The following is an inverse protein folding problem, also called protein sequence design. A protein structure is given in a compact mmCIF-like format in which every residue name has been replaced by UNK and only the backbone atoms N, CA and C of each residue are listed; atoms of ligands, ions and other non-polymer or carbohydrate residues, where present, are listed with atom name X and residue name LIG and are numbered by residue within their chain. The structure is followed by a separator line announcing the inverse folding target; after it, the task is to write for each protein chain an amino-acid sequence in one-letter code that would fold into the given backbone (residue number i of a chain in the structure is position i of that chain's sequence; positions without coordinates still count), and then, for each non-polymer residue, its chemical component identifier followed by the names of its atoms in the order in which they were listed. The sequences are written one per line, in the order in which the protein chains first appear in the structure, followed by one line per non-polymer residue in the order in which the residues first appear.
data_IF_804394997147
#
_entry.id   IF_804394997147
#
_cell.length_a   1.000
_cell.length_b   1.000
_cell.length_c   1.000
_cell.angle_alpha   90.00
_cell.angle_beta   90.00
_cell.angle_gamma   90.00
#
_symmetry.space_group_name_H-M   'P 1'
#
loop_
_entity.id
_entity.type
_entity.pdbx_description
1 polymer ?
#
# COMPACT_ATOMS: atom_id res chain seq x y z
N UNK A 1 -9.63 11.20 17.95
CA UNK A 1 -8.81 11.52 16.70
C UNK A 1 -9.85 11.59 15.39
N UNK A 2 -10.09 13.36 15.14
CA UNK A 2 -10.32 13.83 13.92
C UNK A 2 -9.63 12.72 12.46
N UNK A 3 -11.20 11.83 11.81
CA UNK A 3 -11.20 11.35 10.56
C UNK A 3 -11.84 12.37 9.86
N UNK A 4 -11.03 12.44 8.80
CA UNK A 4 -10.72 12.67 7.61
C UNK A 4 -11.38 12.10 6.15
N UNK A 5 -12.38 12.54 5.33
CA UNK A 5 -12.73 11.56 4.15
C UNK A 5 -11.62 11.92 3.30
N UNK A 6 -11.10 10.56 2.69
CA UNK A 6 -10.66 10.83 1.38
C UNK A 6 -11.20 11.49 0.01
N UNK A 7 -10.63 11.77 -0.99
CA UNK A 7 -10.90 12.44 -2.12
C UNK A 7 -11.79 11.44 -2.43
N UNK A 8 -13.12 11.82 -3.36
CA UNK A 8 -14.02 10.64 -4.02
C UNK A 8 -13.40 9.99 -5.00
N UNK A 9 -12.26 10.72 -6.12
CA UNK A 9 -11.68 10.23 -6.60
C UNK A 9 -10.90 8.94 -6.33
N UNK A 10 -9.82 9.24 -5.50
CA UNK A 10 -8.90 8.43 -4.63
C UNK A 10 -10.39 6.99 -4.02
N UNK A 11 -11.48 7.06 -3.47
CA UNK A 11 -11.84 6.40 -2.70
C UNK A 11 -12.86 5.37 -3.94
N UNK A 12 -13.04 5.96 -5.07
CA UNK A 12 -13.48 5.05 -5.97
C UNK A 12 -12.82 4.25 -7.28
N UNK A 13 -11.17 4.77 -6.78
CA UNK A 13 -10.39 3.57 -7.06
C UNK A 13 -9.93 3.04 -6.18
N UNK A 14 -9.48 2.99 -5.47
CA UNK A 14 -9.65 1.93 -3.82
C UNK A 14 -10.40 1.18 -4.20
N UNK A 15 -11.65 1.14 -3.74
CA UNK A 15 -13.24 0.66 -3.69
C UNK A 15 -13.38 -0.32 -5.18
N UNK A 16 -12.78 0.52 -6.28
CA UNK A 16 -12.68 -0.69 -7.51
C UNK A 16 -11.74 -1.73 -7.43
N UNK A 17 -10.09 -1.06 -6.89
CA UNK A 17 -9.40 -2.34 -6.87
C UNK A 17 -9.72 -3.53 -5.74
N UNK A 18 -10.05 -3.08 -4.26
CA UNK A 18 -11.01 -3.83 -3.49
C UNK A 18 -11.52 -4.87 -4.12
N UNK A 19 -12.83 -4.61 -4.77
CA UNK A 19 -13.90 -5.19 -5.56
C UNK A 19 -13.08 -5.90 -6.40
N UNK A 20 -12.15 -5.66 -7.03
CA UNK A 20 -11.36 -6.82 -7.97
C UNK A 20 -10.89 -7.35 -7.33
N UNK A 21 -9.87 -7.07 -6.20
CA UNK A 21 -9.38 -8.19 -5.93
C UNK A 21 -10.21 -9.30 -4.88
N UNK A 22 -11.55 -9.09 -4.59
CA UNK A 22 -12.12 -9.48 -3.60
C UNK A 22 -12.28 -10.57 -4.61
N UNK A 23 -13.45 -10.11 -5.60
CA UNK A 23 -13.90 -10.93 -6.92
C UNK A 23 -13.07 -12.26 -7.39
N UNK A 24 -11.48 -11.86 -7.28
CA UNK A 24 -10.80 -12.24 -8.01
C UNK A 24 -10.31 -13.90 -6.88
N UNK A 25 -10.45 -13.48 -5.66
CA UNK A 25 -10.20 -14.40 -4.68
C UNK A 25 -11.14 -15.28 -3.74
N UNK A 26 -12.85 -14.48 -4.30
CA UNK A 26 -13.80 -15.33 -3.52
C UNK A 26 -14.03 -16.54 -3.94
N UNK A 27 -14.35 -17.62 -2.77
CA UNK A 27 -14.49 -19.10 -3.19
C UNK A 27 -12.94 -19.53 -3.41
N UNK A 28 -11.59 -19.00 -3.62
CA UNK A 28 -10.40 -19.58 -3.76
C UNK A 28 -9.48 -19.99 -2.20
N UNK A 29 -8.84 -20.69 -2.21
CA UNK A 29 -8.04 -20.76 -0.46
C UNK A 29 -7.05 -19.54 -0.08
N UNK A 30 -7.05 -19.40 0.89
CA UNK A 30 -5.83 -17.98 0.89
C UNK A 30 -4.88 -18.11 0.42
N UNK A 31 -4.44 -17.04 -0.30
CA UNK A 31 -3.24 -16.87 -1.03
C UNK A 31 -2.87 -15.43 -0.73
N UNK A 32 -1.38 -15.36 -1.08
CA UNK A 32 -0.63 -13.99 -0.51
C UNK A 32 -0.77 -13.49 -2.21
N UNK A 33 -0.86 -11.82 -2.21
CA UNK A 33 -1.15 -11.37 -3.52
C UNK A 33 -0.84 -10.24 -2.95
N UNK A 34 -0.52 -9.10 -4.40
CA UNK A 34 -0.70 -7.84 -4.47
C UNK A 34 -1.20 -6.94 -4.77
N UNK A 35 -2.04 -5.91 -4.38
CA UNK A 35 -3.05 -4.91 -4.75
C UNK A 35 -2.57 -4.23 -4.96
N UNK A 36 -2.33 -2.95 -6.14
CA UNK A 36 -2.34 -1.53 -6.59
C UNK A 36 -3.41 -0.99 -6.34
N UNK A 37 -3.35 0.35 -6.03
CA UNK A 37 -4.44 1.20 -5.92
C UNK A 37 -5.26 1.46 -4.92
N UNK A 38 -5.29 0.45 -3.60
CA UNK A 38 -5.54 1.05 -2.29
C UNK A 38 -5.19 2.32 -1.89
N UNK A 39 -6.36 2.48 -0.89
CA UNK A 39 -6.11 3.58 -0.11
C UNK A 39 -4.86 3.80 1.13
N UNK A 40 -4.04 4.41 1.03
CA UNK A 40 -3.18 4.59 2.58
C UNK A 40 -2.82 5.87 2.64
N UNK A 41 -2.50 5.98 3.72
CA UNK A 41 -2.13 7.64 4.30
C UNK A 41 -0.61 7.30 4.69
N UNK A 42 -0.05 8.43 4.90
CA UNK A 42 1.07 9.08 5.19
C UNK A 42 1.28 9.57 6.82
N UNK A 43 1.92 9.34 7.45
CA UNK A 43 1.23 9.70 8.73
C UNK A 43 2.92 10.84 8.80
N UNK A 44 2.40 11.96 9.94
CA UNK A 44 3.91 12.81 10.31
C UNK A 44 5.04 12.30 10.31
N UNK A 45 4.97 11.04 11.09
CA UNK A 45 6.32 10.18 11.24
C UNK A 45 7.18 9.64 10.06
N UNK A 46 6.56 9.69 9.00
CA UNK A 46 7.17 9.24 7.37
C UNK A 46 6.73 7.98 7.42
N UNK A 47 5.74 7.37 8.59
CA UNK A 47 5.23 5.93 8.32
C UNK A 47 3.93 5.62 7.04
N UNK A 48 4.08 4.87 6.76
CA UNK A 48 2.44 4.44 5.61
C UNK A 48 2.25 3.38 5.75
N UNK A 49 0.78 3.59 6.13
CA UNK A 49 -0.20 2.84 6.64
C UNK A 49 -1.74 2.52 5.25
N UNK A 50 -1.96 1.35 5.19
CA UNK A 50 -2.93 1.11 4.72
C UNK A 50 -3.99 1.32 5.29
N UNK A 51 -5.51 2.01 4.78
CA UNK A 51 -6.72 2.49 5.25
C UNK A 51 -7.69 0.88 6.09
N UNK A 52 -8.51 1.10 6.90
CA UNK A 52 -8.98 0.04 7.57
C UNK A 52 -10.12 -0.13 6.82
N UNK A 53 -10.94 0.47 5.84
CA UNK A 53 -12.19 0.75 5.52
C UNK A 53 -11.56 1.26 3.86
N UNK A 54 -11.41 -0.04 2.91
CA UNK A 54 -11.10 0.36 1.51
C UNK A 54 -12.59 0.77 0.75
N UNK A 55 -13.23 0.90 0.80
CA UNK A 55 -15.06 1.33 0.46
C UNK A 55 -15.30 2.96 0.42
N UNK A 56 -15.12 3.10 1.86
CA UNK A 56 -14.96 4.50 2.43
C UNK A 56 -13.53 4.59 3.05
N UNK A 57 -12.86 4.92 2.37
CA UNK A 57 -11.24 5.22 3.20
C UNK A 57 -11.65 6.54 3.94
N UNK A 58 -10.89 6.60 5.29
CA UNK A 58 -10.81 7.77 6.11
C UNK A 58 -9.20 7.57 6.54
N UNK A 59 -8.80 9.06 6.66
CA UNK A 59 -7.18 9.49 7.47
C UNK A 59 -7.47 9.72 8.24
N UNK A 60 -6.47 9.57 9.59
CA UNK A 60 -5.95 10.47 10.73
C UNK A 60 -5.77 12.09 10.31
N UNK A 61 -6.11 12.98 11.05
CA UNK A 61 -6.02 14.41 10.56
C UNK A 61 -4.16 14.75 10.76
N UNK A 62 -3.38 15.38 9.57
CA UNK A 62 -2.26 15.66 9.39
C UNK A 62 -1.70 14.72 9.20
N UNK A 63 -2.16 13.43 8.58
CA UNK A 63 -1.90 12.65 7.57
C UNK A 63 -1.77 12.78 6.14
N UNK A 64 -0.87 12.56 5.21
CA UNK A 64 -1.24 12.76 3.70
C UNK A 64 -1.81 11.91 3.28
N UNK A 65 -3.13 11.62 2.46
CA UNK A 65 -3.69 11.04 1.99
C UNK A 65 -3.24 10.54 0.34
N UNK A 66 -3.38 8.96 0.12
CA UNK A 66 -3.13 8.73 -1.51
C UNK A 66 -2.90 7.29 -1.51
N UNK A 67 -2.75 7.13 -3.20
CA UNK A 67 -2.75 5.72 -3.18
C UNK A 67 -1.28 4.71 -3.18
N UNK A 68 -1.45 2.89 -2.81
CA UNK A 68 -0.11 2.49 -2.73
C UNK A 68 -0.45 1.32 -3.33
N UNK A 69 0.56 0.90 -3.43
CA UNK A 69 0.65 -0.62 -3.47
C UNK A 69 1.04 -1.70 -2.44
N UNK A 70 -0.29 -2.46 -2.09
CA UNK A 70 -0.29 -3.80 -0.95
C UNK A 70 0.30 -4.90 -0.89
N UNK A 71 1.32 -5.08 -0.47
CA UNK A 71 2.00 -7.00 -0.31
C UNK A 71 0.80 -7.49 0.92
N UNK A 72 -0.03 -8.14 0.43
CA UNK A 72 -0.88 -9.10 1.35
C UNK A 72 0.10 -10.28 1.73
N UNK A 73 0.98 -10.74 2.73
CA UNK A 73 1.53 -12.09 2.89
C UNK A 73 0.53 -12.69 4.32
N UNK A 74 0.65 -14.11 4.01
CA UNK A 74 0.22 -15.12 4.69
C UNK A 74 0.84 -15.15 6.10
N UNK A 75 0.30 -15.23 6.97
CA UNK A 75 0.84 -15.39 8.46
C UNK A 75 0.34 -16.39 9.45
N UNK A 76 0.40 -17.75 9.32
CA UNK A 76 0.03 -18.48 10.25
C UNK A 76 0.23 -18.17 11.85
N UNK A 77 -0.60 -18.39 12.63
CA UNK A 77 -0.52 -17.80 14.34
C UNK A 77 -0.05 -18.79 14.73
N UNK A 78 0.72 -19.02 15.81
CA UNK A 78 0.97 -20.29 17.02
C UNK A 78 -0.34 -20.64 17.14
N UNK A 79 -1.40 -20.25 16.61
CA UNK A 79 -2.72 -20.76 17.39
C UNK A 79 -3.33 -21.62 16.38
N UNK A 80 -2.71 -21.61 14.79
CA UNK A 80 -3.28 -22.50 13.57
C UNK A 80 -3.89 -21.78 12.85
N UNK A 81 -4.18 -20.22 13.22
CA UNK A 81 -5.03 -18.91 12.41
C UNK A 81 -4.22 -18.34 11.51
N UNK A 82 -4.96 -18.34 10.19
CA UNK A 82 -4.17 -17.75 9.03
C UNK A 82 -4.50 -16.42 9.30
N UNK A 83 -3.74 -15.41 8.80
CA UNK A 83 -4.08 -13.83 9.10
C UNK A 83 -2.98 -12.95 7.76
N UNK A 84 -3.82 -12.38 7.36
CA UNK A 84 -2.87 -11.17 6.81
C UNK A 84 -2.12 -10.32 7.11
N UNK A 85 -0.71 -9.82 6.32
CA UNK A 85 0.15 -9.10 6.95
C UNK A 85 -0.19 -8.03 5.64
N UNK A 86 -0.19 -6.72 5.86
CA UNK A 86 -0.37 -5.68 4.91
C UNK A 86 1.12 -5.11 4.90
N UNK A 87 2.14 -5.47 4.44
CA UNK A 87 3.08 -3.63 4.00
C UNK A 87 2.86 -3.17 2.31
N UNK A 88 2.73 -1.51 2.73
CA UNK A 88 3.06 -0.94 1.41
C UNK A 88 4.59 -0.64 0.80
N UNK A 89 4.57 -0.94 0.03
CA UNK A 89 5.65 -1.11 -1.14
C UNK A 89 5.71 0.28 -1.64
N UNK A 90 4.58 1.09 -2.24
CA UNK A 90 4.63 1.70 -3.16
C UNK A 90 3.48 2.85 -2.73
N UNK A 91 3.66 4.54 -2.75
CA UNK A 91 2.94 5.07 -2.03
C UNK A 91 2.83 6.45 -3.35
N UNK A 92 1.85 7.09 -3.60
CA UNK A 92 1.50 8.28 -4.02
C UNK A 92 1.00 8.79 -3.61
N UNK A 93 1.19 10.02 -3.44
CA UNK A 93 -0.07 10.85 -2.47
C UNK A 93 -0.99 11.74 -3.68
N UNK A 94 -2.29 11.90 -2.58
CA UNK A 94 -3.65 12.41 -3.46
C UNK A 94 -2.61 13.28 -4.26
N UNK A 95 -2.63 14.32 -3.91
CA UNK A 95 -1.77 15.85 -4.81
C UNK A 95 -1.19 15.17 -6.08
N UNK A 96 -0.56 14.19 -5.89
CA UNK A 96 0.55 13.59 -7.40
C UNK A 96 -0.81 13.12 -8.31
N UNK A 97 -1.75 12.55 -8.03
CA UNK A 97 -2.41 11.87 -8.94
C UNK A 97 -3.72 12.52 -9.13
N UNK A 98 -4.25 13.82 -8.49
CA UNK A 98 -4.72 14.63 -8.79
C UNK A 98 -4.14 15.78 -9.78
N UNK A 99 -3.27 15.78 -9.70
CA UNK A 99 -2.35 17.13 -10.09
C UNK A 99 -1.41 16.58 -11.30
N UNK A 100 -1.94 15.70 -11.82
CA UNK A 100 -2.00 14.71 -13.34
C UNK A 100 -2.77 14.93 -14.57
N UNK A 101 -3.05 16.26 -14.57
CA UNK A 101 -3.65 16.88 -16.13
C UNK A 101 -2.45 17.47 -17.11
N UNK A 102 -1.16 17.98 -16.39
CA UNK A 102 0.18 18.43 -17.18
C UNK A 102 1.44 17.24 -17.52
N UNK A 103 0.89 16.12 -18.60
CA UNK A 103 1.55 16.26 -19.65
C UNK A 103 3.15 15.69 -19.23
N UNK A 104 3.17 14.30 -18.99
CA UNK A 104 5.09 13.64 -19.33
C UNK A 104 4.88 12.38 -20.76
N UNK A 105 4.22 12.96 -21.47
CA UNK A 105 5.22 12.15 -22.89
C UNK A 105 6.68 12.31 -22.74
N UNK A 106 7.38 12.15 -22.57
CA UNK A 106 8.74 11.78 -22.85
C UNK A 106 8.96 10.70 -23.48
N UNK A 107 8.88 10.83 -24.60
CA UNK A 107 9.63 10.10 -26.27
C UNK A 107 11.04 9.68 -25.19
N UNK A 108 11.29 8.15 -25.68
CA UNK A 108 12.93 8.40 -25.00
C UNK A 108 13.29 7.96 -26.97
N UNK A 109 13.81 8.62 -27.83
CA UNK A 109 14.44 8.23 -28.63
C UNK A 109 16.07 7.33 -28.14
N UNK A 110 16.37 6.04 -28.05
CA UNK A 110 17.14 5.57 -28.21
C UNK A 110 18.85 6.31 -28.56
N UNK A 111 19.57 6.81 -27.03
CA UNK A 111 21.09 7.09 -27.47
C UNK A 111 22.05 5.59 -26.93
N UNK A 112 22.66 4.67 -27.77
CA UNK A 112 23.44 4.25 -27.60
C UNK A 112 25.23 5.15 -27.34
N UNK A 113 25.57 4.67 -26.12
CA UNK A 113 26.62 5.30 -26.38
C UNK A 113 28.14 4.03 -26.35
N UNK A 114 28.84 4.16 -27.61
CA UNK A 114 30.37 3.58 -27.74
C UNK A 114 31.30 3.71 -26.54
N UNK A 115 31.49 2.30 -26.16
CA UNK A 115 33.04 2.21 -25.70
C UNK A 115 34.35 2.88 -26.24
N UNK A 116 34.76 3.38 -25.24
CA UNK A 116 36.29 3.86 -25.48
C UNK A 116 37.84 3.49 -24.22
N UNK A 117 38.71 2.81 -23.74
CA UNK A 117 39.17 2.39 -22.92
C UNK A 117 40.04 3.34 -22.33
N UNK A 118 40.66 3.23 -21.44
CA UNK A 118 41.77 2.48 -20.76
C UNK A 118 42.28 2.79 -19.23
N UNK A 119 43.15 1.98 -18.88
CA UNK A 119 43.15 1.55 -17.18
C UNK A 119 44.46 2.65 -16.71
N UNK A 120 44.87 2.62 -15.09
CA UNK A 120 45.54 2.81 -14.22
C UNK A 120 45.33 1.84 -13.53
N UNK A 121 46.36 1.59 -12.98
CA UNK A 121 46.62 0.60 -11.84
C UNK A 121 47.27 1.12 -10.62
N UNK A 122 47.85 0.15 -9.27
CA UNK A 122 48.34 0.32 -8.13
C UNK A 122 47.51 0.80 -7.04
N UNK A 123 47.30 0.12 -5.62
CA UNK A 123 48.32 -0.88 -5.08
C UNK A 123 47.80 -0.97 -4.00
N UNK A 124 48.07 -2.29 -3.47
CA UNK A 124 47.99 -2.70 -1.88
C UNK A 124 48.38 -1.90 -1.13
N UNK A 125 47.42 -1.86 -0.20
CA UNK A 125 47.46 -1.20 1.50
C UNK A 125 46.80 -1.89 2.59
N UNK A 126 47.33 -2.50 3.18
CA UNK A 126 47.11 -3.03 4.52
C UNK A 126 46.76 -2.11 5.38
N UNK A 127 45.56 -2.05 6.30
CA UNK A 127 45.21 -1.88 7.58
C UNK A 127 44.23 -2.38 8.05
N UNK A 128 43.62 -2.96 8.75
CA UNK A 128 42.53 -2.81 9.63
C UNK A 128 41.63 -1.84 10.39
N UNK A 129 40.19 -1.92 9.83
CA UNK A 129 39.36 -1.19 10.66
C UNK A 129 38.29 -2.27 10.68
N UNK A 130 37.52 -1.64 12.11
CA UNK A 130 36.53 -2.89 12.64
C UNK A 130 35.24 -2.67 12.47
N UNK A 131 34.83 -4.39 12.69
CA UNK A 131 33.38 -4.49 12.90
C UNK A 131 32.80 -3.88 13.64
N UNK A 132 32.07 -3.03 13.38
CA UNK A 132 30.99 -2.34 13.38
C UNK A 132 29.70 -3.07 12.89
N UNK A 133 28.80 -3.96 13.95
CA UNK A 133 27.53 -4.07 14.19
C UNK A 133 26.85 -2.95 14.11
N UNK A 134 25.90 -2.43 12.93
CA UNK A 134 25.04 -1.63 13.26
C UNK A 134 23.42 -2.57 14.01
N UNK A 135 23.21 -1.65 15.33
CA UNK A 135 22.47 -2.11 16.09
C UNK A 135 21.22 -1.92 15.39
N UNK A 136 20.54 -3.37 15.77
CA UNK A 136 19.08 -3.48 15.20
C UNK A 136 18.00 -2.51 16.41
N UNK A 137 17.06 -1.22 15.01
CA UNK A 137 16.01 -1.09 15.81
C UNK A 137 14.59 -1.92 15.17
N UNK A 138 14.76 -2.87 14.72
CA UNK A 138 13.63 -3.63 14.37
C UNK A 138 12.65 -3.63 15.73
N UNK A 139 11.77 -2.33 15.91
CA UNK A 139 10.72 -2.51 16.62
C UNK A 139 9.60 -3.47 15.99
N UNK A 140 8.71 -4.36 16.44
CA UNK A 140 7.86 -5.15 16.18
C UNK A 140 6.69 -4.35 15.25
N UNK A 141 6.28 -4.07 14.08
CA UNK A 141 5.43 -3.14 13.22
C UNK A 141 4.01 -4.23 14.31
N UNK A 142 3.60 -3.44 14.73
CA UNK A 142 2.41 -3.46 15.41
C UNK A 142 0.93 -4.44 14.44
N UNK A 143 1.66 -5.80 14.47
CA UNK A 143 0.54 -6.84 13.86
C UNK A 143 -1.14 -6.47 13.91
N UNK A 144 -1.68 -5.60 13.36
CA UNK A 144 -2.76 -4.94 13.13
C UNK A 144 -3.76 -6.39 12.66
N UNK A 145 -4.29 -7.56 13.99
CA UNK A 145 -4.93 -8.22 13.46
C UNK A 145 -6.61 -7.94 12.92
N UNK A 146 -6.48 -7.51 11.69
CA UNK A 146 -7.87 -7.06 10.62
C UNK A 146 -7.94 -7.92 9.40
N UNK A 147 -8.60 -8.83 9.71
CA UNK A 147 -9.04 -9.82 8.27
C UNK A 147 -9.78 -8.38 7.25
N UNK A 148 -8.95 -7.80 6.52
CA UNK A 148 -9.60 -7.05 5.77
C UNK A 148 -10.76 -7.02 4.58
N UNK A 149 -10.98 -8.23 4.73
CA UNK A 149 -12.39 -8.65 4.07
C UNK A 149 -13.76 -8.80 5.11
N UNK A 150 -13.15 -9.22 6.05
CA UNK A 150 -14.12 -9.47 7.04
C UNK A 150 -15.12 -8.30 7.14
N UNK A 151 -14.19 -7.14 7.17
CA UNK A 151 -14.78 -5.98 8.04
C UNK A 151 -15.57 -5.50 6.28
N UNK A 152 -15.15 -5.16 5.03
CA UNK A 152 -15.71 -4.70 4.07
C UNK A 152 -17.42 -6.10 3.74
N UNK A 153 -17.13 -7.58 4.48
CA UNK A 153 -18.06 -7.94 4.34
C UNK A 153 -19.46 -7.41 5.02
N UNK A 154 -19.16 -6.88 6.22
CA UNK A 154 -20.07 -6.19 7.24
C UNK A 154 -20.58 -4.84 6.49
N UNK A 155 -19.67 -4.35 5.63
CA UNK A 155 -20.34 -2.69 5.28
C UNK A 155 -20.85 -2.97 3.81
N UNK A 156 -20.27 -4.15 2.90
CA UNK A 156 -21.72 -4.42 2.39
C UNK A 156 -22.81 -4.78 2.40
N UNK A 157 -23.21 -6.23 3.21
CA UNK A 157 -24.21 -6.25 4.39
C UNK A 157 -24.64 -5.10 5.05
N UNK A 158 -24.39 -4.24 5.09
CA UNK A 158 -24.74 -2.60 5.60
C UNK A 158 -25.66 -2.02 4.68
N UNK A 159 -24.42 -1.78 3.84
CA UNK A 159 -25.28 -0.98 2.46
C UNK A 159 -26.45 -1.68 1.85
N UNK A 160 -26.64 -2.98 1.57
CA UNK A 160 -27.70 -3.95 1.11
C UNK A 160 -28.76 -3.58 1.94
N UNK A 161 -28.71 -3.28 3.49
CA UNK A 161 -29.86 -3.02 4.19
C UNK A 161 -30.93 -2.18 4.21
N UNK A 162 -29.64 -0.62 3.59
CA UNK A 162 -30.28 0.67 3.96
C UNK A 162 -31.04 0.44 2.06
N UNK A 163 -30.68 0.15 1.13
CA UNK A 163 -31.18 -0.30 0.02
C UNK A 163 -32.46 -0.73 -0.45
N UNK A 164 -32.98 -1.08 1.11
CA UNK A 164 -34.66 -1.96 1.09
C UNK A 164 -35.32 -1.24 2.13
N UNK A 165 -34.55 -0.07 2.85
CA UNK A 165 -35.98 1.03 3.91
C UNK A 165 -35.97 2.09 2.91
N UNK A 166 -35.55 2.33 1.89
CA UNK A 166 -35.91 3.61 0.63
C UNK A 166 -36.94 3.10 -0.44
N UNK A 167 -37.38 1.58 -0.47
CA UNK A 167 -38.90 1.91 -1.33
C UNK A 167 -39.93 0.89 -0.56
N UNK A 168 -40.33 2.03 0.43
CA UNK A 168 -41.72 2.20 0.84
C UNK A 168 -42.50 3.79 0.70
N UNK A 169 -42.75 3.93 -0.31
CA UNK A 169 -43.74 5.03 -0.44
C UNK A 169 -44.77 4.77 -1.37
#
# INVERSE_FOLDING_TARGET
MTQIAFPSQISARSARAASKTYNLHRGKPPQEHVVQGIACYRMPCGNVRMCKDLYRPHYPEGSTPGLGTVHLRMRRTPQGRTTYEASVAQFQTAAEIMGCEKSSSVNNPLEVVPSVRTPVSYSSGSLRAELVQPDDPFSPISSLKIDPYDQARKNIERCNRRSLHDIEV
#
